data_IF_754971300370
#
_entry.id   IF_754971300370
#
_cell.length_a   1.000
_cell.length_b   1.000
_cell.length_c   1.000
_cell.angle_alpha   90.00
_cell.angle_beta   90.00
_cell.angle_gamma   90.00
#
_symmetry.space_group_name_H-M   'P 1'
#
loop_
_entity.id
_entity.type
_entity.pdbx_description
1 polymer ?
#
# COMPACT_ATOMS: atom_id res chain seq x y z
N UNK A 1 -3.48 9.52 26.18
CA UNK A 1 -4.96 9.71 25.83
C UNK A 1 -5.29 8.93 24.50
N UNK A 2 -4.73 8.93 23.16
CA UNK A 2 -4.76 7.79 22.32
C UNK A 2 -5.39 6.34 22.83
N UNK A 3 -4.05 5.71 23.70
CA UNK A 3 -4.83 4.28 24.13
C UNK A 3 -6.12 4.31 25.10
N UNK A 4 -6.66 5.54 25.74
CA UNK A 4 -7.38 5.31 26.46
C UNK A 4 -8.74 5.82 25.89
N UNK A 5 -8.65 6.58 24.86
CA UNK A 5 -9.87 6.53 24.03
C UNK A 5 -10.31 5.22 22.76
N UNK A 6 -9.06 4.62 22.18
CA UNK A 6 -9.08 2.75 21.83
C UNK A 6 -9.71 2.01 23.23
N UNK A 7 -9.48 1.83 24.31
CA UNK A 7 -10.13 0.83 25.26
C UNK A 7 -11.72 1.52 25.83
N UNK A 8 -11.78 2.57 25.94
CA UNK A 8 -13.29 3.31 25.86
C UNK A 8 -14.21 2.68 24.70
N UNK A 9 -13.80 3.21 23.15
CA UNK A 9 -14.42 2.30 21.90
C UNK A 9 -14.33 1.06 22.45
N UNK A 10 -13.56 0.16 22.29
CA UNK A 10 -13.57 -0.86 22.96
C UNK A 10 -15.01 -1.68 23.96
N UNK A 11 -14.85 -0.62 24.93
CA UNK A 11 -16.07 -1.42 26.17
C UNK A 11 -17.67 -1.06 25.14
N UNK A 12 -17.67 0.49 24.53
CA UNK A 12 -18.61 0.78 23.77
C UNK A 12 -19.21 -0.32 22.79
N UNK A 13 -17.62 -1.28 22.07
CA UNK A 13 -18.10 -1.86 20.88
C UNK A 13 -18.35 -3.47 21.32
N UNK A 14 -17.85 -3.58 22.63
CA UNK A 14 -18.71 -4.72 23.49
C UNK A 14 -20.13 -4.67 23.93
N UNK A 15 -20.93 -3.55 24.44
CA UNK A 15 -21.76 -2.97 24.89
C UNK A 15 -22.64 -3.26 23.47
N UNK A 16 -21.80 -2.85 22.31
CA UNK A 16 -22.98 -3.05 21.38
C UNK A 16 -22.81 -4.21 20.12
N UNK A 17 -22.62 -5.36 20.49
CA UNK A 17 -22.26 -6.64 20.34
C UNK A 17 -20.87 -6.94 19.19
N UNK A 18 -20.38 -5.68 18.83
CA UNK A 18 -19.45 -5.83 17.86
C UNK A 18 -17.76 -6.15 18.12
N UNK A 19 -17.70 -6.64 19.17
CA UNK A 19 -17.17 -7.39 20.22
C UNK A 19 -17.60 -8.73 21.29
N UNK A 20 -16.54 -9.79 21.50
CA UNK A 20 -17.30 -10.32 22.94
C UNK A 20 -16.00 -10.62 23.83
N UNK A 21 -15.87 -11.17 24.92
CA UNK A 21 -14.82 -11.57 25.70
C UNK A 21 -15.67 -12.83 26.13
N UNK A 22 -15.31 -14.17 26.32
CA UNK A 22 -15.63 -15.21 26.62
C UNK A 22 -14.76 -15.29 28.24
N UNK A 23 -15.48 -16.39 28.55
CA UNK A 23 -14.99 -17.11 30.42
C UNK A 23 -13.35 -17.24 30.15
N UNK A 24 -12.71 -17.14 29.30
CA UNK A 24 -11.44 -17.75 29.06
C UNK A 24 -10.16 -16.17 29.02
N UNK A 25 -11.45 -14.96 29.33
CA UNK A 25 -10.97 -13.76 28.65
C UNK A 25 -10.64 -13.68 27.32
N UNK A 26 -10.93 -14.38 26.43
CA UNK A 26 -10.62 -14.62 25.27
C UNK A 26 -11.53 -13.20 23.71
N UNK A 27 -10.42 -12.51 23.56
CA UNK A 27 -11.44 -11.49 22.73
C UNK A 27 -11.52 -12.48 21.55
N UNK A 28 -13.01 -11.72 20.96
CA UNK A 28 -13.59 -12.52 19.49
C UNK A 28 -14.45 -11.70 18.80
N UNK A 29 -14.44 -11.70 18.01
CA UNK A 29 -14.99 -10.62 16.33
C UNK A 29 -15.83 -11.12 15.97
N UNK A 30 -16.81 -10.76 15.90
CA UNK A 30 -18.19 -11.88 14.99
C UNK A 30 -17.79 -11.30 13.44
N UNK A 31 -18.26 -12.56 12.79
CA UNK A 31 -18.34 -12.06 11.45
C UNK A 31 -18.62 -11.25 10.64
N UNK A 32 -17.81 -10.19 9.78
CA UNK A 32 -18.40 -9.01 9.00
C UNK A 32 -19.75 -9.47 9.10
N UNK A 33 -20.93 -9.62 8.85
CA UNK A 33 -22.03 -9.21 8.06
C UNK A 33 -21.56 -8.90 6.35
N UNK A 34 -22.25 -9.70 5.75
CA UNK A 34 -21.91 -8.78 4.13
C UNK A 34 -22.57 -7.62 4.33
N UNK A 35 -22.22 -6.52 4.19
CA UNK A 35 -22.70 -5.75 3.90
C UNK A 35 -23.99 -6.12 2.74
N UNK A 36 -25.09 -5.72 3.32
CA UNK A 36 -26.37 -5.75 2.09
C UNK A 36 -26.33 -5.00 1.09
N UNK A 37 -25.11 -4.78 0.40
CA UNK A 37 -25.44 -3.84 -0.58
C UNK A 37 -26.18 -3.92 -1.17
N UNK A 38 -26.80 -2.87 -1.63
CA UNK A 38 -27.87 -2.36 -2.36
C UNK A 38 -27.95 -3.05 -3.76
N UNK A 39 -28.14 -4.45 -4.01
CA UNK A 39 -28.12 -4.96 -5.15
C UNK A 39 -28.71 -4.55 -6.43
N UNK A 40 -27.84 -3.28 -6.73
CA UNK A 40 -27.76 -2.94 -7.77
C UNK A 40 -28.69 -3.83 -8.98
N UNK A 41 -30.16 -3.48 -9.06
CA UNK A 41 -31.13 -4.45 -10.16
C UNK A 41 -29.67 -4.80 -11.25
N UNK A 42 -29.94 -5.61 -11.72
CA UNK A 42 -29.24 -6.61 -12.84
C UNK A 42 -29.37 -5.79 -13.99
N UNK A 43 -30.55 -5.00 -13.94
CA UNK A 43 -31.47 -3.92 -15.30
C UNK A 43 -30.44 -3.13 -15.32
N UNK A 44 -30.40 -1.92 -13.96
CA UNK A 44 -29.49 -1.31 -13.96
C UNK A 44 -28.13 -1.04 -13.94
N UNK A 45 -27.38 -1.97 -13.66
CA UNK A 45 -26.53 -2.22 -13.84
C UNK A 45 -25.79 -2.27 -15.77
N UNK A 46 -26.71 -3.25 -16.36
CA UNK A 46 -26.78 -3.21 -17.50
C UNK A 46 -26.94 -2.12 -18.10
N UNK A 47 -28.18 -1.18 -17.83
CA UNK A 47 -28.40 0.25 -18.88
C UNK A 47 -27.33 1.09 -17.97
N UNK A 48 -26.70 1.29 -17.18
CA UNK A 48 -24.73 1.80 -17.24
C UNK A 48 -24.01 1.32 -17.83
N UNK A 49 -23.86 0.20 -18.12
CA UNK A 49 -22.84 -0.70 -18.87
C UNK A 49 -22.78 -0.06 -20.01
N UNK A 50 -24.74 0.01 -21.06
CA UNK A 50 -24.97 0.25 -21.87
C UNK A 50 -24.94 1.37 -22.12
N UNK A 51 -25.21 2.88 -21.25
CA UNK A 51 -24.87 3.96 -21.52
C UNK A 51 -23.34 4.53 -21.94
N UNK A 52 -22.63 3.41 -20.87
CA UNK A 52 -20.99 4.33 -20.85
C UNK A 52 -20.28 3.52 -22.43
N UNK A 53 -21.30 2.25 -22.82
CA UNK A 53 -20.30 1.56 -24.06
C UNK A 53 -19.49 1.06 -23.90
N UNK A 54 -18.70 0.01 -25.10
CA UNK A 54 -17.52 -0.47 -24.51
C UNK A 54 -16.23 0.40 -25.05
N UNK A 55 -15.43 0.66 -23.86
CA UNK A 55 -14.11 1.23 -24.35
C UNK A 55 -12.90 0.20 -24.97
N UNK A 56 -12.00 0.67 -25.37
CA UNK A 56 -10.48 -0.12 -25.68
C UNK A 56 -9.78 0.54 -24.88
N UNK A 57 -8.51 -0.72 -24.60
CA UNK A 57 -7.59 0.23 -23.75
C UNK A 57 -7.10 1.26 -24.22
N UNK A 58 -6.60 1.18 -25.99
CA UNK A 58 -6.40 2.46 -26.47
C UNK A 58 -6.93 3.68 -26.17
N UNK A 59 -8.59 3.76 -26.16
CA UNK A 59 -8.98 4.66 -26.13
C UNK A 59 -8.86 5.12 -24.92
N UNK A 60 -8.92 4.74 -23.82
CA UNK A 60 -8.66 4.77 -22.36
C UNK A 60 -7.57 5.70 -21.81
N UNK A 61 -6.18 5.32 -22.93
CA UNK A 61 -4.86 5.63 -22.79
C UNK A 61 -4.83 6.99 -23.41
N UNK A 62 -5.58 7.19 -24.50
CA UNK A 62 -5.94 8.71 -25.42
C UNK A 62 -6.61 9.37 -24.37
N UNK A 63 -7.48 9.22 -24.08
CA UNK A 63 -8.55 10.24 -22.75
C UNK A 63 -7.55 10.55 -21.92
N UNK A 64 -6.94 9.39 -20.97
CA UNK A 64 -6.38 9.77 -19.95
C UNK A 64 -5.19 10.90 -20.12
N UNK A 65 -4.32 10.30 -21.48
CA UNK A 65 -3.02 11.00 -21.23
C UNK A 65 -4.08 13.21 -22.37
N UNK A 66 -4.71 13.16 -22.97
CA UNK A 66 -5.75 14.18 -23.03
C UNK A 66 -5.95 15.10 -21.63
N UNK A 67 -6.21 14.28 -20.63
CA UNK A 67 -6.20 15.20 -19.38
C UNK A 67 -5.47 15.06 -18.17
N UNK A 68 -4.07 14.33 -18.21
CA UNK A 68 -3.02 14.06 -17.65
C UNK A 68 -2.13 14.33 -18.11
N UNK A 69 -1.54 14.13 -19.91
CA UNK A 69 -0.75 14.56 -19.91
C UNK A 69 0.64 13.73 -19.18
N UNK A 70 0.57 12.23 -19.36
CA UNK A 70 1.04 11.25 -18.78
C UNK A 70 2.10 10.92 -19.59
N UNK A 71 1.80 11.15 -21.09
CA UNK A 71 2.68 11.09 -21.98
C UNK A 71 4.09 11.60 -21.93
N UNK A 72 4.02 12.74 -21.52
CA UNK A 72 5.13 14.05 -21.52
C UNK A 72 6.05 13.51 -20.31
N UNK A 73 5.35 12.86 -19.57
CA UNK A 73 5.78 12.44 -17.99
C UNK A 73 6.75 11.28 -18.63
N UNK A 74 6.65 10.38 -19.25
CA UNK A 74 6.99 9.22 -19.86
C UNK A 74 8.15 9.72 -20.87
N UNK A 75 7.77 10.18 -21.85
CA UNK A 75 8.91 10.72 -22.88
C UNK A 75 9.99 11.74 -22.26
N UNK A 76 9.40 12.68 -21.16
CA UNK A 76 10.41 13.58 -20.10
C UNK A 76 10.31 15.21 -21.12
N UNK A 77 9.62 14.99 -22.17
CA UNK A 77 9.36 16.18 -23.32
C UNK A 77 8.19 15.80 -23.94
N UNK A 78 7.64 16.91 -24.45
CA UNK A 78 6.28 16.83 -25.14
C UNK A 78 6.78 16.34 -26.69
N UNK A 79 5.78 15.28 -26.59
CA UNK A 79 5.71 14.61 -27.83
C UNK A 79 6.24 15.51 -29.35
N UNK A 80 7.54 15.20 -30.03
CA UNK A 80 7.58 16.15 -31.58
C UNK A 80 6.62 15.70 -32.56
N UNK A 81 6.11 14.61 -32.52
CA UNK A 81 5.15 13.91 -33.47
C UNK A 81 4.28 12.74 -33.20
N UNK A 82 3.05 12.94 -33.75
CA UNK A 82 2.23 11.80 -33.75
C UNK A 82 2.88 10.25 -33.82
N UNK A 83 3.78 9.99 -34.30
CA UNK A 83 4.61 8.62 -34.23
C UNK A 83 5.38 8.40 -33.08
N UNK A 84 6.18 9.42 -32.85
CA UNK A 84 6.61 8.96 -31.20
C UNK A 84 5.17 9.02 -29.96
N UNK A 85 4.35 9.82 -30.00
CA UNK A 85 3.31 9.73 -29.66
C UNK A 85 2.76 8.35 -29.14
N UNK A 86 2.47 7.73 -30.09
CA UNK A 86 1.99 6.30 -30.53
C UNK A 86 2.89 5.36 -30.42
N UNK A 87 4.03 5.65 -30.51
CA UNK A 87 5.49 4.71 -29.41
C UNK A 87 5.39 4.84 -28.69
N UNK A 88 5.08 5.85 -27.90
CA UNK A 88 4.84 5.67 -26.54
C UNK A 88 3.58 5.11 -26.04
N UNK A 89 2.95 4.70 -26.42
CA UNK A 89 1.55 4.49 -26.32
C UNK A 89 1.58 2.77 -26.84
N UNK A 90 2.21 2.69 -28.08
CA UNK A 90 2.36 0.70 -27.72
C UNK A 90 3.34 0.54 -26.79
N UNK A 91 4.77 1.50 -26.52
CA UNK A 91 5.41 0.84 -25.56
C UNK A 91 4.99 0.64 -24.52
N UNK A 92 3.73 1.05 -23.76
CA UNK A 92 3.13 0.82 -22.67
C UNK A 92 1.85 -0.46 -22.56
N UNK A 93 1.28 -0.71 -24.17
CA UNK A 93 0.64 -2.08 -24.47
C UNK A 93 1.75 -2.85 -24.46
N UNK A 94 2.81 -3.07 -24.72
CA UNK A 94 3.85 -3.87 -24.98
C UNK A 94 4.54 -4.37 -23.91
N UNK A 95 4.41 -3.35 -22.60
CA UNK A 95 4.45 -3.77 -21.17
C UNK A 95 3.32 -3.90 -20.66
N UNK A 96 2.34 -3.82 -20.95
CA UNK A 96 1.00 -3.99 -19.68
C UNK A 96 -0.08 -4.99 -20.53
N UNK A 97 0.54 -5.56 -21.36
CA UNK A 97 0.21 -6.77 -22.26
C UNK A 97 0.82 -7.70 -22.13
N UNK A 98 0.60 -8.64 -22.75
CA UNK A 98 1.28 -10.39 -23.06
C UNK A 98 1.59 -9.98 -25.34
N UNK A 99 0.97 -8.95 -25.28
CA UNK A 99 1.28 -8.38 -26.94
C UNK A 99 3.21 -7.52 -27.06
N UNK A 100 3.98 -8.52 -27.34
CA UNK A 100 5.43 -7.62 -27.76
C UNK A 100 5.08 -6.69 -28.72
N UNK A 101 6.40 -5.90 -29.10
CA UNK A 101 7.05 -4.53 -29.61
C UNK A 101 6.12 -5.49 -31.10
N UNK A 102 6.48 -6.64 -31.91
CA UNK A 102 5.76 -6.99 -33.14
C UNK A 102 4.61 -6.67 -32.77
N UNK A 103 3.91 -7.85 -32.29
CA UNK A 103 2.65 -7.64 -32.38
C UNK A 103 2.17 -6.03 -32.49
N UNK A 104 2.12 -5.52 -31.32
CA UNK A 104 1.92 -4.12 -31.37
C UNK A 104 2.09 -3.20 -32.59
N UNK A 105 3.43 -3.21 -33.21
CA UNK A 105 3.42 -2.36 -34.54
C UNK A 105 2.77 -3.34 -35.40
N UNK A 106 2.48 -4.86 -35.75
CA UNK A 106 1.59 -4.87 -36.45
C UNK A 106 0.39 -4.47 -36.77
N UNK A 107 -0.22 -4.17 -35.24
CA UNK A 107 -1.66 -3.41 -35.09
C UNK A 107 -1.77 -1.77 -35.34
N UNK A 108 -0.31 -1.11 -35.50
CA UNK A 108 -0.22 -0.09 -35.43
C UNK A 108 0.03 0.40 -36.99
N UNK A 109 -0.13 0.63 -38.12
CA UNK A 109 0.41 0.74 -39.23
C UNK A 109 1.67 1.59 -39.62
N UNK A 110 1.39 2.57 -38.54
CA UNK A 110 2.43 3.75 -38.72
C UNK A 110 3.94 3.59 -37.82
N UNK A 111 3.78 2.12 -37.06
CA UNK A 111 4.79 1.86 -36.54
C UNK A 111 5.65 0.89 -37.08
N UNK A 112 6.77 1.32 -36.79
CA UNK A 112 8.07 0.15 -37.08
C UNK A 112 8.47 -1.10 -35.52
N UNK A 113 8.93 -2.23 -35.42
CA UNK A 113 8.74 -2.53 -34.44
C UNK A 113 9.66 -2.16 -33.74
N UNK A 114 11.18 -0.97 -34.34
CA UNK A 114 12.72 -0.67 -34.12
C UNK A 114 11.58 0.54 -32.96
N UNK A 115 10.72 1.39 -33.37
CA UNK A 115 10.65 2.51 -32.97
C UNK A 115 10.14 2.14 -31.42
N UNK A 116 8.49 0.91 -31.50
CA UNK A 116 8.07 0.29 -30.45
C UNK A 116 9.47 -0.01 -29.35
N UNK A 117 10.12 -0.73 -29.54
CA UNK A 117 11.21 -1.29 -28.49
C UNK A 117 12.41 -0.35 -28.11
N UNK A 118 12.55 0.54 -29.33
CA UNK A 118 13.18 1.86 -28.38
C UNK A 118 12.74 2.85 -27.46
N UNK A 119 10.62 2.69 -27.79
CA UNK A 119 10.45 3.59 -26.80
C UNK A 119 9.83 2.65 -24.97
N UNK A 120 9.90 1.02 -25.83
CA UNK A 120 9.98 0.45 -24.17
C UNK A 120 11.23 0.63 -23.39
N UNK A 121 12.34 0.66 -23.75
CA UNK A 121 13.76 1.26 -23.51
C UNK A 121 13.63 2.63 -22.43
N UNK A 122 12.91 3.19 -23.74
CA UNK A 122 12.94 4.78 -22.91
C UNK A 122 12.14 4.95 -22.01
N UNK A 123 11.38 3.99 -21.24
CA UNK A 123 10.06 4.06 -20.41
C UNK A 123 10.81 3.53 -19.33
N UNK A 124 11.57 2.57 -19.51
CA UNK A 124 12.84 2.00 -18.46
C UNK A 124 13.19 2.82 -17.74
N UNK A 125 13.47 4.20 -18.30
CA UNK A 125 14.26 5.39 -17.44
C UNK A 125 13.92 5.44 -15.97
N UNK A 126 14.70 5.60 -14.86
CA UNK A 126 14.07 5.60 -13.58
C UNK A 126 13.29 6.92 -13.50
N UNK A 127 12.26 6.71 -12.66
CA UNK A 127 10.95 7.48 -12.19
C UNK A 127 10.06 7.97 -13.29
N UNK A 128 10.05 7.70 -14.64
CA UNK A 128 9.10 8.27 -15.92
C UNK A 128 8.02 7.21 -15.75
N UNK A 129 7.78 6.06 -15.04
CA UNK A 129 6.40 5.01 -14.75
C UNK A 129 5.64 5.76 -13.99
N UNK A 130 6.28 6.46 -12.67
CA UNK A 130 5.93 6.78 -11.41
C UNK A 130 5.48 7.99 -11.64
N UNK A 131 5.79 8.88 -12.80
CA UNK A 131 5.80 10.48 -12.74
C UNK A 131 4.71 10.49 -13.92
N UNK A 132 4.32 9.44 -14.53
CA UNK A 132 3.11 9.63 -15.03
C UNK A 132 1.83 8.59 -14.44
N UNK A 133 1.93 7.72 -13.64
CA UNK A 133 1.05 7.04 -12.66
C UNK A 133 1.03 8.44 -11.70
N UNK A 134 1.78 9.06 -11.05
CA UNK A 134 1.40 10.42 -10.34
C UNK A 134 0.51 10.93 -11.16
N UNK A 135 0.83 11.52 -12.14
CA UNK A 135 -0.45 12.57 -13.13
C UNK A 135 -1.91 11.89 -13.15
N UNK A 136 -2.03 10.50 -13.40
CA UNK A 136 -3.06 10.11 -13.90
C UNK A 136 -3.85 9.60 -12.15
N UNK A 137 -3.50 9.43 -11.44
CA UNK A 137 -3.87 9.19 -9.57
C UNK A 137 -4.30 10.76 -9.07
N UNK A 138 -3.57 11.74 -9.48
CA UNK A 138 -3.67 13.41 -9.26
C UNK A 138 -5.41 13.52 -9.99
N UNK A 139 -5.21 13.24 -11.37
CA UNK A 139 -6.59 13.34 -12.20
C UNK A 139 -7.75 12.72 -11.46
N UNK A 140 -7.47 11.32 -11.45
CA UNK A 140 -8.71 10.61 -10.69
C UNK A 140 -8.93 10.84 -9.27
N UNK A 141 -8.21 11.74 -8.24
CA UNK A 141 -8.49 12.45 -6.84
C UNK A 141 -9.25 13.77 -7.32
N UNK A 142 -9.02 14.50 -8.54
CA UNK A 142 -9.54 15.64 -8.62
C UNK A 142 -11.75 15.03 -9.25
N UNK A 143 -11.65 14.25 -10.01
CA UNK A 143 -13.11 13.32 -9.81
C UNK A 143 -13.82 13.33 -9.01
N UNK A 144 -14.79 14.23 -8.65
CA UNK A 144 -15.66 14.23 -7.59
C UNK A 144 -16.35 12.39 -7.43
N UNK A 145 -16.55 12.19 -8.00
CA UNK A 145 -17.36 9.87 -8.13
C UNK A 145 -16.13 9.89 -7.18
N UNK A 146 -14.95 9.81 -7.42
CA UNK A 146 -13.54 9.26 -6.72
C UNK A 146 -13.91 9.61 -5.18
N UNK A 147 -14.27 10.36 -4.62
CA UNK A 147 -14.65 11.13 -3.16
C UNK A 147 -15.43 10.14 -2.84
N UNK A 148 -16.46 9.53 -3.74
CA UNK A 148 -17.58 8.55 -2.88
C UNK A 148 -17.08 7.86 -2.36
N UNK A 149 -15.86 6.76 -2.12
CA UNK A 149 -15.06 5.49 -1.80
C UNK A 149 -14.28 6.06 -0.45
N UNK A 150 -13.87 7.22 -0.93
CA UNK A 150 -13.33 7.24 0.42
C UNK A 150 -12.55 8.61 0.61
N UNK A 151 -11.95 9.26 1.86
CA UNK A 151 -11.63 10.40 1.96
C UNK A 151 -10.42 10.85 1.45
N UNK A 152 -9.41 9.79 0.92
CA UNK A 152 -8.26 9.87 0.65
C UNK A 152 -6.99 10.33 1.54
N UNK A 153 -7.21 9.64 2.49
CA UNK A 153 -6.23 9.43 3.78
C UNK A 153 -5.63 8.49 4.26
N UNK A 154 -6.55 7.32 3.76
CA UNK A 154 -6.08 5.79 3.80
C UNK A 154 -5.28 5.18 2.84
N UNK A 155 -4.99 3.70 2.98
CA UNK A 155 -4.38 3.13 1.69
C UNK A 155 -4.13 1.70 2.11
N UNK A 156 -4.11 0.93 1.46
CA UNK A 156 -4.03 -0.80 1.95
C UNK A 156 -2.51 -0.98 0.84
N UNK A 157 -1.77 -1.64 1.28
CA UNK A 157 0.13 -2.53 0.74
C UNK A 157 -0.69 -4.29 0.87
N UNK A 158 0.20 -4.75 -0.43
CA UNK A 158 0.55 -5.73 -0.35
C UNK A 158 1.34 -6.21 -1.17
N UNK A 159 2.01 -7.34 -0.84
CA UNK A 159 3.09 -7.82 -1.76
C UNK A 159 2.49 -8.71 -2.77
N UNK A 160 2.87 -8.61 -4.37
CA UNK A 160 2.41 -9.59 -5.51
C UNK A 160 3.77 -10.18 -5.66
N UNK A 161 3.92 -11.24 -6.17
CA UNK A 161 4.79 -12.22 -6.73
C UNK A 161 4.91 -12.28 -7.89
N UNK A 162 5.82 -11.68 -8.91
CA UNK A 162 6.17 -11.70 -10.02
C UNK A 162 7.17 -12.88 -10.20
N UNK A 163 6.94 -13.43 -11.73
CA UNK A 163 8.34 -14.79 -11.79
C UNK A 163 9.43 -13.86 -12.37
N UNK A 164 10.18 -13.98 -11.89
CA UNK A 164 11.78 -13.56 -12.14
C UNK A 164 12.54 -14.34 -12.94
N UNK A 165 13.79 -13.79 -13.21
CA UNK A 165 15.17 -14.50 -13.78
C UNK A 165 15.74 -14.44 -12.34
N UNK A 166 16.04 -16.22 -12.42
CA UNK A 166 17.58 -16.13 -11.02
C UNK A 166 18.33 -15.39 -11.00
N UNK A 167 18.90 -14.31 -11.98
CA UNK A 167 19.77 -13.68 -12.04
C UNK A 167 19.50 -12.03 -11.60
N UNK A 168 18.19 -11.96 -11.57
CA UNK A 168 17.69 -10.57 -10.90
C UNK A 168 18.14 -10.95 -9.44
N UNK A 169 19.11 -9.63 -8.81
CA UNK A 169 19.44 -9.64 -7.62
C UNK A 169 18.02 -9.32 -6.43
N UNK A 170 17.27 -9.25 -6.89
CA UNK A 170 16.09 -9.75 -5.67
C UNK A 170 15.25 -10.82 -5.90
N UNK A 171 15.49 -11.93 -6.48
CA UNK A 171 14.72 -12.88 -6.95
C UNK A 171 15.05 -13.95 -6.08
N UNK A 172 14.08 -14.69 -5.54
CA UNK A 172 14.15 -15.45 -4.76
C UNK A 172 13.43 -16.80 -5.23
N UNK A 173 13.59 -18.58 -4.67
CA UNK A 173 12.45 -19.38 -5.13
C UNK A 173 11.23 -18.77 -3.75
N UNK A 174 9.80 -18.95 -4.91
CA UNK A 174 8.27 -18.48 -4.27
C UNK A 174 8.20 -20.00 -3.99
N UNK A 175 7.95 -19.94 -2.42
CA UNK A 175 7.79 -21.55 -2.01
C UNK A 175 6.44 -21.67 -1.91
N UNK A 176 5.80 -21.14 -2.59
CA UNK A 176 4.65 -21.76 -2.99
C UNK A 176 4.36 -22.40 -4.54
N UNK A 177 5.90 -21.76 -5.40
CA UNK A 177 4.97 -21.92 -6.56
C UNK A 177 6.52 -22.51 -7.27
N UNK A 178 7.63 -22.48 -6.58
CA UNK A 178 9.23 -22.84 -6.61
C UNK A 178 9.72 -22.83 -8.12
N UNK A 179 9.30 -21.46 -8.43
CA UNK A 179 10.11 -20.96 -9.12
C UNK A 179 10.55 -19.53 -8.54
N UNK A 180 11.53 -19.02 -9.28
CA UNK A 180 12.35 -17.85 -9.06
C UNK A 180 11.29 -16.59 -8.87
N UNK A 181 11.18 -15.88 -8.10
CA UNK A 181 10.43 -14.34 -8.40
C UNK A 181 11.12 -13.69 -7.76
N UNK A 182 10.27 -12.54 -8.08
CA UNK A 182 10.63 -10.60 -7.33
C UNK A 182 9.62 -10.53 -6.59
N UNK A 183 9.78 -10.01 -5.83
CA UNK A 183 8.21 -9.17 -4.81
C UNK A 183 8.40 -7.78 -5.58
N UNK A 184 6.60 -7.37 -5.72
CA UNK A 184 6.45 -6.12 -5.88
C UNK A 184 5.45 -5.49 -4.92
N UNK A 185 5.46 -4.45 -4.20
CA UNK A 185 5.14 -4.28 -3.23
C UNK A 185 4.55 -3.26 -3.42
N UNK A 186 2.84 -2.63 -3.48
CA UNK A 186 2.01 -2.30 -3.98
C UNK A 186 1.06 -1.11 -2.91
N UNK A 187 0.99 0.11 -3.08
CA UNK A 187 0.19 0.81 -1.99
C UNK A 187 -0.58 1.43 -2.81
N UNK A 188 -2.41 1.01 -2.42
CA UNK A 188 -3.55 1.70 -3.06
C UNK A 188 -4.23 2.37 -2.36
N UNK A 189 -4.59 3.36 -2.78
CA UNK A 189 -5.44 4.36 -1.94
C UNK A 189 -7.09 3.93 -2.15
N UNK A 190 -7.58 4.07 -0.82
CA UNK A 190 -8.90 4.19 -0.59
C UNK A 190 -9.96 4.79 -2.02
N UNK A 191 -9.45 5.37 -2.78
CA UNK A 191 -10.15 6.30 -3.89
C UNK A 191 -9.32 5.21 -5.21
N UNK A 192 -8.46 4.10 -5.32
CA UNK A 192 -7.76 2.83 -5.92
C UNK A 192 -7.05 3.68 -6.50
N UNK A 193 -6.83 4.30 -6.51
CA UNK A 193 -5.21 4.63 -6.86
C UNK A 193 -4.14 3.96 -6.33
N UNK A 194 -3.53 3.10 -7.39
CA UNK A 194 -1.59 3.02 -6.72
C UNK A 194 -0.55 4.25 -6.62
N UNK A 195 -0.64 4.61 -5.41
CA UNK A 195 0.51 5.96 -5.04
C UNK A 195 1.94 5.57 -5.22
N UNK A 196 2.19 4.29 -5.17
CA UNK A 196 3.62 3.69 -4.58
C UNK A 196 3.60 2.26 -5.05
N UNK A 197 4.70 2.02 -5.71
CA UNK A 197 5.07 0.87 -6.24
C UNK A 197 6.21 0.41 -5.71
N UNK A 198 7.54 -0.60 -5.25
CA UNK A 198 8.34 -0.60 -5.71
C UNK A 198 8.86 -2.64 -5.25
N UNK A 199 10.09 -2.41 -5.93
CA UNK A 199 10.67 -4.36 -6.20
C UNK A 199 10.92 -4.23 -4.92
N UNK A 200 10.51 -5.68 -3.90
CA UNK A 200 11.43 -5.96 -2.99
C UNK A 200 12.04 -7.56 -2.93
N UNK A 201 12.81 -7.97 -2.37
CA UNK A 201 13.46 -9.38 -2.06
C UNK A 201 12.22 -9.83 -1.65
N UNK A 202 11.89 -11.04 -2.46
CA UNK A 202 10.58 -12.22 -2.26
C UNK A 202 10.79 -12.55 -0.73
N UNK A 203 10.71 -12.62 0.51
CA UNK A 203 10.99 -13.02 1.82
C UNK A 203 11.29 -12.48 2.79
N UNK A 204 11.44 -11.03 2.20
CA UNK A 204 11.73 -10.23 3.51
C UNK A 204 10.54 -9.39 4.15
N UNK A 205 10.89 -8.78 5.33
CA UNK A 205 9.57 -8.41 5.79
C UNK A 205 9.71 -7.16 5.48
N UNK A 206 8.44 -6.97 4.86
CA UNK A 206 7.38 -5.57 4.18
C UNK A 206 7.22 -4.69 5.26
N UNK A 207 7.28 -4.75 6.31
CA UNK A 207 7.40 -3.44 7.30
C UNK A 207 8.26 -2.03 6.58
N UNK A 208 9.02 -2.62 6.29
CA UNK A 208 9.52 -1.42 5.80
C UNK A 208 9.56 -0.44 4.13
N UNK A 209 9.17 -1.71 3.43
CA UNK A 209 8.29 -1.22 2.55
C UNK A 209 7.05 -0.68 2.99
N UNK A 210 6.36 -0.86 4.00
CA UNK A 210 4.82 -0.26 3.92
C UNK A 210 4.95 0.95 4.39
N UNK A 211 6.51 1.41 5.04
CA UNK A 211 6.85 3.25 5.76
C UNK A 211 7.62 4.00 4.78
N UNK A 212 8.35 2.90 3.58
CA UNK A 212 8.73 3.73 2.40
C UNK A 212 7.65 4.25 1.81
N UNK A 213 6.67 3.47 1.45
CA UNK A 213 5.12 4.12 0.58
C UNK A 213 4.43 4.96 0.76
N UNK A 214 4.33 5.24 2.43
CA UNK A 214 3.92 6.27 2.98
C UNK A 214 4.54 7.45 3.24
N UNK A 215 5.90 7.20 3.31
CA UNK A 215 7.03 8.60 3.27
C UNK A 215 7.71 8.96 2.27
N UNK A 216 7.00 8.79 1.13
CA UNK A 216 6.93 9.49 -0.40
C UNK A 216 5.80 10.05 -0.81
N UNK A 217 4.74 9.29 -0.49
CA UNK A 217 3.41 10.08 -0.34
C UNK A 217 3.12 11.21 0.18
N UNK A 218 3.61 11.01 1.22
CA UNK A 218 3.52 12.32 2.36
C UNK A 218 4.19 12.92 2.25
N UNK A 219 5.38 13.13 1.76
CA UNK A 219 6.61 14.03 2.31
C UNK A 219 7.37 14.46 0.43
N UNK A 220 7.31 13.53 -0.23
CA UNK A 220 7.15 14.14 -1.71
C UNK A 220 6.35 14.68 -2.91
N UNK A 221 5.29 13.80 -2.52
CA UNK A 221 3.75 14.72 -3.09
C UNK A 221 3.12 15.55 -2.28
N UNK A 222 3.45 15.85 -1.10
CA UNK A 222 2.64 16.75 -0.09
C UNK A 222 1.25 16.33 0.12
N UNK A 223 0.97 15.09 0.47
CA UNK A 223 -0.12 14.34 0.96
C UNK A 223 -0.14 14.06 2.24
N UNK A 224 -1.34 13.70 2.45
CA UNK A 224 -1.74 13.06 4.13
C UNK A 224 -2.40 12.00 3.94
N UNK A 225 -1.26 11.18 3.93
CA UNK A 225 -2.03 9.29 4.46
C UNK A 225 -1.90 9.14 6.08
N UNK A 226 -2.60 9.18 6.21
CA UNK A 226 -2.81 8.47 8.13
C UNK A 226 -2.94 7.10 8.41
N UNK A 227 -3.58 6.48 7.47
CA UNK A 227 -4.07 5.01 7.94
C UNK A 227 -3.32 4.42 6.80
N UNK A 228 -2.60 2.97 7.09
CA UNK A 228 -2.17 2.04 6.24
C UNK A 228 -2.54 0.74 6.30
N UNK A 229 -3.55 0.00 5.95
CA UNK A 229 -3.87 -1.41 6.01
C UNK A 229 -3.03 -2.40 5.65
N UNK A 230 -2.85 -3.58 6.03
CA UNK A 230 -1.67 -4.88 5.73
C UNK A 230 -2.26 -5.94 6.05
N UNK A 231 -1.77 -7.15 5.56
CA UNK A 231 -1.80 -8.65 5.44
C UNK A 231 -1.50 -8.46 6.76
N UNK A 232 -1.65 -10.17 6.88
CA UNK A 232 -0.77 -10.30 8.64
C UNK A 232 0.68 -10.89 8.52
N UNK A 233 1.25 -10.33 7.05
CA UNK A 233 3.04 -10.23 6.91
C UNK A 233 3.56 -8.95 7.23
N UNK A 234 2.64 -7.63 7.26
CA UNK A 234 3.11 -7.15 7.56
C UNK A 234 3.24 -6.66 9.05
N UNK A 235 2.33 -7.29 9.65
CA UNK A 235 2.49 -7.69 11.89
C UNK A 235 4.15 -7.51 12.10
N UNK A 236 4.23 -6.42 12.58
CA UNK A 236 5.51 -6.63 13.59
C UNK A 236 5.60 -5.55 14.60
N UNK A 237 5.79 -5.78 15.48
CA UNK A 237 5.72 -4.48 16.68
C UNK A 237 6.69 -3.34 16.32
N UNK A 238 8.02 -4.02 15.56
CA UNK A 238 9.04 -2.78 15.63
C UNK A 238 8.49 -2.02 13.77
N UNK A 239 7.68 -2.63 13.40
CA UNK A 239 6.65 -2.13 12.09
C UNK A 239 5.99 -0.41 12.77
N UNK A 240 5.31 -1.65 13.02
CA UNK A 240 4.21 -0.75 13.80
C UNK A 240 4.62 0.48 14.33
N UNK A 241 5.55 0.39 15.95
CA UNK A 241 6.71 1.52 16.48
C UNK A 241 6.81 2.81 15.49
N UNK A 242 7.54 2.07 14.16
CA UNK A 242 8.29 2.76 13.22
C UNK A 242 7.39 3.52 12.66
N UNK A 243 5.98 2.91 12.31
CA UNK A 243 5.16 4.00 11.65
C UNK A 243 4.89 4.82 11.97
N UNK A 244 4.20 4.67 13.61
CA UNK A 244 3.74 5.63 14.33
C UNK A 244 4.39 7.05 14.86
N UNK A 245 5.67 6.62 14.73
CA UNK A 245 7.35 7.48 14.86
C UNK A 245 7.24 8.38 13.44
N UNK A 246 7.09 7.80 12.58
CA UNK A 246 6.78 8.60 11.21
C UNK A 246 5.27 9.28 10.60
N UNK A 247 4.57 8.92 12.00
CA UNK A 247 3.22 9.69 12.08
C UNK A 247 2.67 9.30 10.60
N UNK A 248 2.10 8.11 11.13
CA UNK A 248 1.21 7.48 10.18
C UNK A 248 0.47 5.99 11.56
N UNK A 249 -0.79 5.31 10.81
CA UNK A 249 -0.72 4.28 12.21
C UNK A 249 -0.92 3.06 10.76
N UNK A 250 0.02 1.98 10.88
CA UNK A 250 0.17 0.66 10.38
C UNK A 250 -0.95 -0.07 10.94
N UNK A 251 -2.02 -0.52 10.45
CA UNK A 251 -3.31 -1.29 10.91
C UNK A 251 -3.21 -3.01 10.42
N UNK A 252 -2.25 -3.87 10.68
CA UNK A 252 -1.84 -4.83 9.95
C UNK A 252 -3.43 -6.14 10.36
N UNK A 253 -3.72 -6.68 9.57
CA UNK A 253 -4.50 -8.08 9.67
C UNK A 253 -4.05 -8.44 10.93
N UNK A 254 -4.41 -8.93 12.04
CA UNK A 254 -4.62 -9.82 12.94
C UNK A 254 -4.94 -11.03 12.62
N UNK A 255 -3.88 -12.05 12.36
CA UNK A 255 -4.23 -13.63 12.67
C UNK A 255 -3.94 -13.88 14.22
N UNK A 256 -4.81 -15.32 14.50
CA UNK A 256 -5.03 -15.66 15.60
C UNK A 256 -5.15 -14.47 16.66
N UNK A 257 -6.35 -14.11 17.25
CA UNK A 257 -6.40 -12.89 17.90
C UNK A 257 -6.61 -13.24 19.34
N UNK A 258 -7.28 -14.07 19.61
CA UNK A 258 -6.67 -15.01 20.88
C UNK A 258 -5.30 -14.99 21.37
N UNK A 259 -4.21 -15.12 20.55
CA UNK A 259 -3.07 -15.25 21.17
C UNK A 259 -2.42 -13.88 21.42
N UNK A 260 -2.84 -13.28 20.60
CA UNK A 260 -2.40 -11.86 20.72
C UNK A 260 -2.38 -10.98 22.22
N UNK A 261 -1.44 -10.26 22.35
CA UNK A 261 -1.23 -9.51 23.66
C UNK A 261 -1.31 -7.66 23.13
N UNK A 262 -2.40 -7.60 24.65
CA UNK A 262 -2.49 -6.24 24.70
C UNK A 262 -1.52 -5.41 25.56
N UNK A 263 -1.04 -4.86 24.94
CA UNK A 263 0.06 -4.07 26.09
C UNK A 263 -0.23 -2.73 26.22
N UNK A 264 -0.01 -2.48 27.33
CA UNK A 264 -0.40 -0.75 28.08
C UNK A 264 1.02 -0.68 29.02
N UNK A 265 0.53 0.61 29.28
CA UNK A 265 1.80 1.19 30.07
C UNK A 265 1.64 0.51 31.49
N UNK A 266 2.96 0.07 32.49
CA UNK A 266 2.48 -0.78 33.35
C UNK A 266 2.34 0.07 35.24
N UNK A 267 2.39 1.22 34.55
CA UNK A 267 1.51 2.18 35.71
C UNK A 267 0.13 2.15 35.47
N UNK A 268 -0.36 1.44 35.00
CA UNK A 268 -2.35 1.49 34.37
C UNK A 268 -2.92 0.32 35.42
N UNK A 269 -1.92 -0.71 35.40
CA UNK A 269 -2.49 -1.93 36.43
C UNK A 269 -3.47 -1.68 37.55
N UNK A 270 -3.41 -0.57 37.81
CA UNK A 270 -4.32 -0.08 39.26
C UNK A 270 -5.87 -0.04 39.28
N UNK A 271 -5.94 -0.69 38.33
CA UNK A 271 -7.88 -0.65 37.72
C UNK A 271 -8.35 0.72 37.89
N UNK A 272 -7.85 1.40 37.56
CA UNK A 272 -8.77 2.92 37.50
C UNK A 272 -8.72 3.06 36.05
N UNK A 273 -8.12 2.79 35.23
CA UNK A 273 -7.61 3.25 33.81
C UNK A 273 -8.14 2.48 32.85
N UNK A 274 -9.00 1.32 33.07
CA UNK A 274 -9.86 0.46 31.91
C UNK A 274 -11.25 0.57 32.26
N UNK A 275 -11.91 0.25 31.08
CA UNK A 275 -13.06 -0.50 31.11
C UNK A 275 -13.45 -1.54 32.18
N UNK A 276 -13.64 -2.01 32.66
CA UNK A 276 -13.59 -3.68 33.14
C UNK A 276 -13.60 -4.60 32.16
N UNK A 277 -14.32 -4.65 31.42
CA UNK A 277 -14.86 -6.24 30.46
C UNK A 277 -13.38 -5.57 29.75
N UNK A 278 -12.39 -4.62 29.22
CA UNK A 278 -11.03 -4.51 28.55
C UNK A 278 -10.13 -4.98 29.07
N UNK A 279 -9.88 -5.01 30.16
CA UNK A 279 -8.94 -5.08 31.51
C UNK A 279 -8.61 -6.60 31.36
N UNK A 280 -9.80 -7.71 31.10
CA UNK A 280 -9.28 -8.98 30.85
C UNK A 280 -8.31 -9.54 29.93
N UNK A 281 -8.23 -8.92 28.57
CA UNK A 281 -7.58 -8.55 27.39
C UNK A 281 -6.37 -8.17 27.66
N UNK A 282 -5.88 -7.56 28.64
CA UNK A 282 -4.42 -6.51 28.78
C UNK A 282 -4.13 -7.91 29.56
N UNK A 283 -3.14 -8.11 28.61
CA UNK A 283 -2.25 -8.97 28.92
C UNK A 283 -0.65 -8.94 29.59
N UNK A 284 -0.29 -7.74 28.91
CA UNK A 284 0.79 -7.83 28.98
C UNK A 284 1.41 -5.90 29.37
N UNK A 285 2.60 -5.42 29.64
CA UNK A 285 2.87 -4.08 30.05
C UNK A 285 4.24 -3.78 29.26
N UNK A 286 3.97 -2.59 29.04
CA UNK A 286 5.10 -1.27 28.31
C UNK A 286 5.56 -1.12 29.36
N UNK A 287 7.02 -1.29 29.29
CA UNK A 287 7.99 -0.05 30.66
C UNK A 287 8.25 1.29 30.29
N UNK A 288 7.89 2.43 30.69
CA UNK A 288 7.92 3.53 30.19
C UNK A 288 9.14 4.24 30.63
N UNK A 289 9.55 4.00 30.87
CA UNK A 289 11.09 3.75 31.41
C UNK A 289 12.07 3.23 30.33
N UNK A 290 11.99 2.41 29.81
CA UNK A 290 12.33 2.18 28.63
C UNK A 290 12.34 3.10 27.46
N UNK A 291 11.04 3.23 27.18
CA UNK A 291 10.93 4.32 25.92
C UNK A 291 11.48 5.52 26.35
N UNK A 292 11.26 6.06 27.64
CA UNK A 292 12.26 7.42 27.49
C UNK A 292 13.84 7.45 27.44
N UNK A 293 14.54 6.28 27.91
CA UNK A 293 15.80 5.96 28.01
C UNK A 293 16.38 5.23 26.36
N UNK A 294 14.78 5.22 25.36
CA UNK A 294 15.42 4.80 24.32
C UNK A 294 14.96 6.18 22.95
N UNK A 295 14.72 7.14 23.78
CA UNK A 295 13.55 8.36 23.13
C UNK A 295 14.58 9.07 21.79
N UNK A 296 15.47 9.35 22.21
CA UNK A 296 16.51 9.66 20.86
C UNK A 296 16.84 9.00 20.15
N UNK A 297 17.27 7.78 20.34
CA UNK A 297 17.41 6.42 18.85
C UNK A 297 16.60 6.62 18.47
N UNK A 298 14.83 6.28 18.94
CA UNK A 298 13.82 6.43 18.25
C UNK A 298 13.76 8.11 17.13
N UNK A 299 14.07 8.66 18.17
CA UNK A 299 14.03 10.24 17.22
C UNK A 299 14.46 10.03 16.07
N UNK A 300 16.04 10.03 16.57
CA UNK A 300 16.97 9.68 15.36
C UNK A 300 16.37 8.49 13.98
N UNK A 301 16.12 7.45 14.29
CA UNK A 301 15.45 6.66 13.19
C UNK A 301 14.60 7.46 12.12
N UNK A 302 13.31 7.95 13.20
CA UNK A 302 12.13 8.92 12.30
C UNK A 302 12.88 9.98 11.45
N UNK A 303 13.56 10.75 11.82
CA UNK A 303 14.46 11.76 11.21
C UNK A 303 15.26 11.10 10.22
N UNK A 304 16.27 10.43 10.12
CA UNK A 304 17.14 9.66 9.28
C UNK A 304 15.79 9.00 8.19
N UNK A 305 14.75 8.23 8.51
CA UNK A 305 13.57 7.75 7.12
C UNK A 305 13.39 9.11 6.91
N UNK A 306 12.79 10.05 7.05
CA UNK A 306 11.93 11.66 7.12
C UNK A 306 13.03 12.21 5.97
N UNK A 307 14.46 11.81 6.39
CA UNK A 307 15.31 13.14 5.50
C UNK A 307 15.87 12.24 4.39
N UNK A 308 15.54 10.79 4.47
CA UNK A 308 15.88 9.91 3.62
C UNK A 308 17.70 9.53 3.31
N UNK A 309 17.84 9.25 4.53
CA UNK A 309 19.43 9.32 5.03
C UNK A 309 19.93 8.18 4.95
N UNK A 310 18.27 6.85 5.49
CA UNK A 310 18.23 5.86 5.58
C UNK A 310 17.32 5.25 5.21
N UNK A 311 17.15 4.21 4.19
CA UNK A 311 15.41 3.49 4.25
C UNK A 311 15.02 2.66 5.36
N UNK A 312 13.21 2.83 5.35
CA UNK A 312 12.53 2.51 6.32
C UNK A 312 13.41 0.91 6.49
N UNK A 313 13.04 0.09 5.11
CA UNK A 313 13.65 -1.43 5.27
C UNK A 313 15.41 -1.35 6.36
N UNK A 314 16.19 -0.50 6.07
CA UNK A 314 17.76 -0.80 6.80
C UNK A 314 17.43 -0.64 8.54
N UNK A 315 16.64 0.80 8.27
CA UNK A 315 16.36 1.26 9.73
C UNK A 315 15.75 0.31 10.54
N UNK A 316 14.30 -0.93 9.89
CA UNK A 316 13.57 -1.83 11.09
C UNK A 316 14.68 -2.99 11.28
N UNK A 317 15.21 -3.15 9.65
CA UNK A 317 16.11 -4.66 10.44
C UNK A 317 17.48 -4.10 11.23
N UNK A 318 18.14 -2.92 11.57
CA UNK A 318 19.06 -2.55 12.59
C UNK A 318 18.34 -3.05 14.08
N UNK A 319 17.28 -2.32 14.08
CA UNK A 319 16.35 -2.59 15.28
C UNK A 319 16.01 -4.10 15.51
N UNK A 320 15.17 -4.88 14.38
CA UNK A 320 15.05 -6.36 14.31
C UNK A 320 16.22 -7.23 14.40
N UNK A 321 17.46 -6.91 14.27
CA UNK A 321 18.44 -7.85 14.89
C UNK A 321 18.74 -7.86 16.59
N UNK A 322 18.62 -6.59 16.82
CA UNK A 322 18.83 -6.30 18.30
C UNK A 322 17.87 -7.03 19.13
N UNK A 323 16.39 -7.67 19.17
CA UNK A 323 15.44 -7.94 19.37
C UNK A 323 15.68 -9.37 19.49
N UNK A 324 16.33 -9.94 18.69
CA UNK A 324 16.16 -11.12 18.16
C UNK A 324 17.45 -12.21 19.36
N UNK A 325 18.39 -11.52 19.75
CA UNK A 325 19.46 -11.61 20.91
C UNK A 325 19.33 -11.88 22.04
N UNK A 326 17.71 -11.86 22.61
CA UNK A 326 16.94 -12.08 23.79
C UNK A 326 15.95 -13.11 23.99
#
# INVERSE_FOLDING_TARGET
>A
ENIRVALASGADAQSDGKLSIDAHDTLHLPALEALDGEVVPKRTGKAIFEAIGEQQLPDILLEADASTGFSEALLGHRASSTVELLACYGALLAHGTEIDAKGVAAMIPSLKVSQVSAAMRSLEAPGRLRRANERVTDFQRSVPLAALWGPGDKASADMMSLDASEHLWNARVDPRRRTYAAGLYTHVLDRYGIVYDQPIVLNERQAGAAIAGVEHYNHEQHHRLSVLTVDTHGYTHAGMAGAKLVGFDLCPRLRALAERKLYVPSSWHSGRDFAKPIEAVVSASVALKAIRTGWDGMLRFAASVRTGRISANVGLRLWGSAASSD
#
